data_IF_299915047693
#
_entry.id   IF_299915047693
#
_cell.length_a   1.000
_cell.length_b   1.000
_cell.length_c   1.000
_cell.angle_alpha   90.00
_cell.angle_beta   90.00
_cell.angle_gamma   90.00
#
_symmetry.space_group_name_H-M   'P 1'
#
loop_
_entity.id
_entity.type
_entity.pdbx_description
1 polymer ?
#
# COMPACT_ATOMS: atom_id res chain seq x y z
N UNK A 1 -1.19 -17.88 -8.41
CA UNK A 1 -1.41 -17.16 -6.80
C UNK A 1 -0.39 -15.50 -7.66
N UNK A 2 0.92 -15.76 -7.41
CA UNK A 2 1.79 -14.90 -8.18
C UNK A 2 1.56 -14.03 -9.46
N UNK A 3 0.69 -14.32 -10.23
CA UNK A 3 0.21 -13.37 -11.27
C UNK A 3 -1.33 -12.49 -10.78
N UNK A 4 -1.51 -12.86 -9.98
CA UNK A 4 -2.61 -11.72 -8.74
C UNK A 4 -2.20 -11.11 -8.65
N UNK A 5 -0.77 -11.54 -7.62
CA UNK A 5 -0.09 -10.24 -7.00
C UNK A 5 0.47 -9.22 -7.96
N UNK A 6 1.06 -10.08 -8.89
CA UNK A 6 1.94 -9.42 -10.01
C UNK A 6 0.65 -8.24 -10.36
N UNK A 7 -0.57 -8.37 -10.36
CA UNK A 7 -1.38 -7.44 -10.94
C UNK A 7 -2.26 -6.35 -10.72
N UNK A 8 -2.18 -6.97 -9.00
CA UNK A 8 -2.56 -6.22 -7.90
C UNK A 8 -1.56 -5.27 -7.47
N UNK A 9 -0.33 -5.60 -7.32
CA UNK A 9 0.88 -4.53 -7.26
C UNK A 9 1.29 -3.70 -8.43
N UNK A 10 0.83 -4.20 -9.37
CA UNK A 10 1.68 -3.12 -10.67
C UNK A 10 0.21 -1.93 -10.97
N UNK A 11 -1.23 -2.88 -10.62
CA UNK A 11 -2.47 -1.52 -10.43
C UNK A 11 -1.63 -0.60 -9.12
N UNK A 12 -1.65 -0.68 -8.19
CA UNK A 12 -1.41 -0.04 -7.23
C UNK A 12 -0.36 0.75 -7.35
N UNK A 13 1.26 0.56 -8.12
CA UNK A 13 1.87 1.16 -8.46
C UNK A 13 1.10 2.65 -9.36
N UNK A 14 0.61 2.11 -10.32
CA UNK A 14 -0.35 2.74 -11.52
C UNK A 14 -1.13 3.96 -10.39
N UNK A 15 -1.66 3.60 -10.27
CA UNK A 15 -2.72 3.97 -9.26
C UNK A 15 -1.84 5.37 -8.44
N UNK A 16 -0.97 5.19 -7.90
CA UNK A 16 0.41 6.32 -7.03
C UNK A 16 1.03 6.93 -8.00
N UNK A 17 1.33 6.45 -9.10
CA UNK A 17 1.93 7.00 -9.97
C UNK A 17 0.95 8.32 -10.63
N UNK A 18 0.14 7.71 -10.96
CA UNK A 18 -1.25 8.57 -11.73
C UNK A 18 -1.90 9.99 -10.62
N UNK A 19 -1.76 9.72 -9.20
CA UNK A 19 -1.83 10.54 -8.27
C UNK A 19 -0.79 11.56 -7.77
N UNK A 20 0.50 11.00 -8.68
CA UNK A 20 1.65 11.86 -8.18
C UNK A 20 1.55 12.78 -9.62
N UNK A 21 1.55 12.44 -10.85
CA UNK A 21 1.57 13.13 -11.63
C UNK A 21 0.10 14.17 -11.58
N UNK A 22 -0.89 13.97 -11.00
CA UNK A 22 -2.00 14.51 -11.16
C UNK A 22 -1.23 15.94 -9.80
N UNK A 23 -1.40 15.36 -9.08
CA UNK A 23 -0.37 16.41 -7.85
C UNK A 23 0.97 17.22 -8.48
N UNK A 24 1.60 17.04 -9.35
CA UNK A 24 2.31 18.11 -10.26
C UNK A 24 1.65 18.79 -11.10
N UNK A 25 0.58 18.53 -11.84
CA UNK A 25 0.19 19.69 -12.63
C UNK A 25 -0.99 20.01 -11.58
N UNK A 26 -1.30 20.13 -10.80
CA UNK A 26 -1.74 20.87 -9.76
C UNK A 26 -1.27 21.89 -9.14
N UNK A 27 0.36 21.79 -8.79
CA UNK A 27 0.97 22.65 -8.28
C UNK A 27 2.10 23.57 -9.47
N UNK A 28 1.83 23.00 -10.56
CA UNK A 28 2.20 23.62 -11.89
C UNK A 28 0.74 24.79 -12.25
N UNK A 29 -0.59 24.33 -12.17
CA UNK A 29 -1.31 25.31 -12.24
C UNK A 29 -1.22 26.26 -11.20
N UNK A 30 -1.05 25.89 -10.08
CA UNK A 30 -0.81 26.80 -9.17
C UNK A 30 -0.10 27.93 -8.88
N UNK A 31 1.14 27.90 -9.24
CA UNK A 31 2.32 28.41 -9.38
C UNK A 31 2.02 29.80 -10.56
N UNK A 32 0.89 29.33 -11.63
CA UNK A 32 0.84 29.93 -12.45
C UNK A 32 -0.65 30.74 -12.28
N UNK A 33 -1.38 30.71 -11.29
CA UNK A 33 -2.73 31.64 -11.27
C UNK A 33 -2.48 32.19 -9.62
N UNK A 34 -1.18 31.42 -8.84
CA UNK A 34 -1.17 32.82 -7.33
C UNK A 34 -2.59 32.21 -6.11
N UNK A 35 -3.37 31.80 -6.11
CA UNK A 35 -4.32 31.32 -5.99
C UNK A 35 -4.78 30.12 -5.11
N UNK A 36 -3.34 29.69 -4.76
CA UNK A 36 -3.03 27.81 -4.29
C UNK A 36 -2.99 27.88 -2.98
N UNK A 37 -2.98 28.32 -1.84
CA UNK A 37 -2.44 28.35 -0.66
C UNK A 37 -3.17 27.39 0.30
N UNK A 38 -4.29 27.27 -0.10
CA UNK A 38 -5.58 26.18 0.18
C UNK A 38 -5.68 25.15 -0.29
N UNK A 39 -5.25 24.79 -1.96
CA UNK A 39 -5.12 22.92 -2.13
C UNK A 39 -3.68 22.57 -2.06
N UNK A 40 -2.88 23.60 -1.81
CA UNK A 40 -1.53 22.95 -1.31
C UNK A 40 -1.35 22.27 -0.07
N UNK A 41 -2.09 22.60 1.04
CA UNK A 41 -1.94 21.85 2.03
C UNK A 41 -2.46 20.61 2.01
N UNK A 42 -3.74 20.11 1.87
CA UNK A 42 -4.25 19.19 1.55
C UNK A 42 -3.60 18.38 0.51
N UNK A 43 -2.43 18.80 -0.21
CA UNK A 43 -2.15 17.60 -0.99
C UNK A 43 -0.32 17.28 -0.22
N UNK A 44 -0.18 17.78 0.38
CA UNK A 44 1.59 17.89 1.25
C UNK A 44 1.10 16.65 2.39
N UNK A 45 -0.41 16.91 2.65
CA UNK A 45 -0.46 16.01 4.07
C UNK A 45 -0.33 14.32 3.56
N UNK A 46 -0.93 14.63 2.57
CA UNK A 46 -1.25 13.09 1.92
C UNK A 46 0.00 12.37 0.65
N UNK A 47 1.09 13.27 0.73
CA UNK A 47 2.62 12.69 0.15
C UNK A 47 3.19 11.61 1.25
N UNK A 48 3.01 11.73 1.79
CA UNK A 48 3.48 9.97 3.22
C UNK A 48 2.88 9.62 3.30
N UNK A 49 1.58 9.04 2.62
CA UNK A 49 0.44 8.19 2.52
C UNK A 49 0.66 7.70 1.52
N UNK A 50 0.65 8.25 0.32
CA UNK A 50 1.01 7.63 -1.28
C UNK A 50 1.95 7.23 -1.41
N UNK A 51 3.23 7.28 -0.88
CA UNK A 51 4.61 6.65 -0.70
C UNK A 51 4.26 5.38 -0.25
N UNK A 52 3.80 5.71 0.74
CA UNK A 52 3.30 4.25 1.66
C UNK A 52 2.65 3.31 1.09
N UNK A 53 1.89 3.78 0.34
CA UNK A 53 0.92 3.01 -0.35
C UNK A 53 1.46 2.52 -1.72
N UNK A 54 2.83 2.89 -2.39
CA UNK A 54 3.22 2.83 -3.52
C UNK A 54 4.53 1.77 -3.01
N UNK A 55 5.20 2.18 -1.61
CA UNK A 55 6.34 0.70 -1.67
C UNK A 55 5.61 -0.36 -1.10
N UNK A 56 3.99 -0.46 -0.52
CA UNK A 56 3.29 -1.71 -0.93
C UNK A 56 2.84 -2.28 -1.95
N UNK A 57 2.81 -1.16 -2.89
CA UNK A 57 2.11 -1.88 -4.13
C UNK A 57 3.78 -2.73 -4.71
N UNK A 58 4.77 -2.42 -4.72
CA UNK A 58 5.76 -2.79 -5.13
C UNK A 58 6.45 -3.48 -4.72
N UNK A 59 6.11 -3.96 -2.71
CA UNK A 59 6.12 -5.28 -2.54
C UNK A 59 5.31 -6.27 -3.08
N UNK A 60 4.23 -6.30 -3.00
CA UNK A 60 3.37 -7.00 -3.57
C UNK A 60 3.55 -7.55 -4.79
N UNK A 61 4.08 -6.90 -5.44
CA UNK A 61 4.41 -6.92 -7.15
C UNK A 61 5.51 -7.71 -7.22
N UNK A 62 6.59 -7.31 -6.08
CA UNK A 62 7.86 -8.09 -6.23
C UNK A 62 7.70 -9.22 -5.56
N UNK A 63 7.00 -9.57 -5.03
CA UNK A 63 6.12 -11.12 -3.74
C UNK A 63 5.36 -11.21 -4.93
N UNK A 64 4.79 -11.32 -6.16
CA UNK A 64 4.21 -12.26 -6.82
C UNK A 64 4.80 -12.52 -8.17
N UNK A 65 5.86 -11.83 -8.44
CA UNK A 65 7.23 -12.13 -9.04
C UNK A 65 7.98 -13.48 -8.80
N UNK A 66 8.41 -13.43 -7.59
CA UNK A 66 9.23 -14.15 -6.79
C UNK A 66 8.49 -15.71 -6.79
N UNK A 67 6.84 -15.54 -6.26
CA UNK A 67 6.09 -16.35 -5.99
C UNK A 67 6.10 -17.42 -7.63
N UNK A 68 5.84 -16.54 -8.56
CA UNK A 68 5.38 -17.09 -10.11
C UNK A 68 7.09 -17.85 -10.44
N UNK A 69 8.26 -17.09 -10.26
CA UNK A 69 9.32 -17.46 -10.45
C UNK A 69 9.85 -18.71 -9.58
N UNK A 70 8.83 -18.98 -8.11
CA UNK A 70 9.41 -20.20 -7.96
C UNK A 70 10.65 -19.86 -7.14
N UNK A 71 10.72 -18.49 -6.78
CA UNK A 71 12.10 -17.96 -5.98
C UNK A 71 12.02 -18.22 -4.25
N UNK A 72 13.04 -18.45 -3.85
CA UNK A 72 13.21 -18.84 -2.73
C UNK A 72 12.93 -17.14 -1.67
N UNK A 73 12.96 -16.09 -2.49
CA UNK A 73 12.81 -14.71 -2.39
C UNK A 73 11.37 -14.81 -1.88
N UNK A 74 10.34 -15.65 -2.16
CA UNK A 74 9.26 -15.28 -2.30
C UNK A 74 8.85 -14.98 -0.35
N UNK A 75 9.33 -15.63 0.21
CA UNK A 75 9.02 -16.14 1.44
C UNK A 75 9.34 -14.99 2.77
N UNK A 76 10.88 -14.55 2.60
CA UNK A 76 11.28 -12.99 3.26
C UNK A 76 10.29 -12.12 2.03
N UNK A 77 9.59 -11.74 1.36
CA UNK A 77 9.03 -10.76 0.30
C UNK A 77 7.75 -10.87 1.19
N UNK A 78 7.20 -11.93 1.14
CA UNK A 78 5.75 -11.93 1.88
C UNK A 78 5.61 -11.67 2.88
N UNK A 79 7.22 -11.89 4.46
CA UNK A 79 7.14 -11.62 5.50
C UNK A 79 7.04 -9.67 4.80
N UNK A 80 8.01 -9.60 4.62
CA UNK A 80 7.90 -7.89 4.40
C UNK A 80 6.29 -7.24 4.13
N UNK A 81 5.67 -7.90 3.39
CA UNK A 81 4.37 -7.71 3.47
C UNK A 81 3.17 -7.73 3.82
N UNK A 82 3.32 -8.54 4.95
CA UNK A 82 2.78 -8.87 6.75
C UNK A 82 3.18 -7.59 7.20
N UNK A 83 4.53 -7.25 7.41
CA UNK A 83 5.27 -6.05 8.65
C UNK A 83 4.46 -5.09 7.91
N UNK A 84 4.56 -4.68 6.20
CA UNK A 84 3.95 -3.49 5.87
C UNK A 84 2.29 -3.77 6.57
N UNK A 85 2.13 -4.06 6.02
CA UNK A 85 0.25 -4.39 6.34
C UNK A 85 -0.22 -3.90 7.59
N UNK A 86 0.82 -4.98 8.67
CA UNK A 86 0.51 -4.65 10.30
C UNK A 86 0.72 -3.10 10.50
N UNK A 87 2.05 -2.67 9.98
CA UNK A 87 2.53 -1.30 10.12
C UNK A 87 1.25 -0.41 9.96
N UNK A 88 0.88 -0.61 8.45
CA UNK A 88 -0.50 0.08 7.92
C UNK A 88 -1.62 0.53 9.01
N UNK A 89 -1.80 -1.07 9.44
CA UNK A 89 -3.39 -0.99 10.52
C UNK A 89 -3.01 -0.15 11.66
N UNK A 90 -1.73 -0.36 12.07
CA UNK A 90 -1.49 0.07 13.75
C UNK A 90 -1.38 1.57 13.36
N UNK A 91 -0.63 2.22 12.08
CA UNK A 91 -0.55 3.35 11.55
C UNK A 91 -2.19 4.07 11.77
N UNK A 92 -2.84 3.74 11.27
CA UNK A 92 -4.49 4.29 10.59
C UNK A 92 -5.26 4.01 12.05
N UNK A 93 -4.79 2.99 13.16
CA UNK A 93 -5.40 2.82 14.23
C UNK A 93 -5.29 3.89 15.46
N UNK A 94 -4.05 4.33 15.52
CA UNK A 94 -3.10 5.48 15.95
C UNK A 94 -3.76 6.96 15.75
N UNK A 95 -4.39 7.24 14.22
CA UNK A 95 -4.54 8.42 13.20
C UNK A 95 -6.37 8.73 14.27
N UNK A 96 -7.11 7.04 14.10
CA UNK A 96 -8.47 7.37 14.66
C UNK A 96 -8.56 7.23 15.74
N UNK A 97 -7.24 7.15 17.11
CA UNK A 97 -7.41 7.41 18.60
C UNK A 97 -7.38 8.48 18.38
N UNK A 98 -6.48 9.23 17.61
CA UNK A 98 -6.44 10.91 18.00
C UNK A 98 -7.01 11.92 17.39
N UNK A 99 -8.26 11.39 16.23
CA UNK A 99 -9.15 11.94 16.32
C UNK A 99 -10.10 13.06 17.10
N UNK A 100 -10.85 14.04 16.83
CA UNK A 100 -10.93 14.52 18.19
C UNK A 100 -12.43 15.17 18.22
N UNK A 101 -12.96 14.60 16.73
CA UNK A 101 -14.34 14.41 16.59
C UNK A 101 -14.75 13.03 16.19
N UNK A 102 -16.18 12.49 16.19
CA UNK A 102 -16.19 11.15 15.99
C UNK A 102 -16.63 11.10 14.45
N UNK A 103 -17.32 12.04 13.38
CA UNK A 103 -16.75 11.79 11.58
C UNK A 103 -15.36 11.92 11.50
N UNK A 104 -14.50 12.74 11.84
CA UNK A 104 -12.96 12.53 12.00
C UNK A 104 -12.44 11.32 12.36
N UNK A 105 -12.95 10.16 13.49
CA UNK A 105 -12.49 8.90 13.62
C UNK A 105 -13.01 8.06 12.77
N UNK A 106 -14.37 8.35 12.02
CA UNK A 106 -15.18 7.50 11.18
C UNK A 106 -14.24 7.63 9.60
N UNK A 107 -14.02 8.82 9.42
CA UNK A 107 -13.01 8.66 7.88
C UNK A 107 -11.71 8.08 8.04
N UNK A 108 -11.26 8.50 9.39
CA UNK A 108 -9.51 7.27 9.27
C UNK A 108 -10.11 5.89 9.50
N UNK A 109 -11.13 5.31 9.86
CA UNK A 109 -11.15 4.14 10.23
C UNK A 109 -10.81 3.21 9.26
N UNK A 110 -10.03 2.35 9.31
CA UNK A 110 -9.93 1.04 8.42
C UNK A 110 -10.61 0.86 7.92
N UNK A 111 -10.55 0.94 6.44
CA UNK A 111 -11.86 0.87 5.40
C UNK A 111 -11.81 -0.98 5.33
N UNK A 112 -13.16 -1.23 5.51
CA UNK A 112 -13.42 -3.12 5.14
C UNK A 112 -12.62 -3.35 4.22
N UNK A 113 -12.25 -3.02 3.11
CA UNK A 113 -11.54 -3.44 1.52
C UNK A 113 -9.81 -3.67 2.23
N UNK A 114 -9.63 -2.60 3.02
CA UNK A 114 -8.18 -2.85 3.49
C UNK A 114 -8.09 -4.11 3.99
N UNK A 115 -9.32 -4.01 5.40
CA UNK A 115 -8.75 -5.12 6.13
C UNK A 115 -9.18 -6.82 5.64
N UNK A 116 -9.35 -6.74 4.52
CA UNK A 116 -9.79 -7.60 3.60
C UNK A 116 -8.25 -8.28 2.69
N UNK A 117 -7.67 -6.71 1.93
CA UNK A 117 -7.06 -6.92 1.55
C UNK A 117 -5.52 -7.53 2.97
N UNK A 118 -5.28 -7.06 3.54
CA UNK A 118 -4.57 -7.51 5.23
C UNK A 118 -4.49 -9.00 5.61
N UNK A 119 -5.79 -10.01 5.34
CA UNK A 119 -5.78 -10.97 6.07
C UNK A 119 -5.61 -11.70 4.62
N UNK A 120 -5.89 -11.52 3.81
CA UNK A 120 -5.81 -11.92 2.45
C UNK A 120 -3.98 -12.46 2.23
N UNK A 121 -3.06 -11.10 2.38
CA UNK A 121 -2.14 -10.99 2.79
C UNK A 121 -1.02 -12.01 3.16
N UNK A 122 -1.87 -12.03 4.45
CA UNK A 122 -1.28 -13.14 5.63
C UNK A 122 -1.51 -14.57 5.04
N UNK A 123 -2.43 -14.76 4.52
CA UNK A 123 -3.07 -15.97 4.02
C UNK A 123 -2.15 -16.90 2.91
N UNK A 124 -1.89 -15.65 2.27
CA UNK A 124 -0.46 -15.76 1.01
C UNK A 124 0.52 -15.99 2.04
N UNK A 125 0.98 -15.46 2.62
CA UNK A 125 2.50 -15.22 3.67
C UNK A 125 2.33 -16.62 4.08
N UNK A 126 1.24 -17.28 4.78
CA UNK A 126 1.25 -18.90 5.28
C UNK A 126 1.41 -19.49 4.56
N UNK A 127 0.48 -19.81 3.34
CA UNK A 127 1.10 -20.17 1.88
C UNK A 127 2.04 -20.53 1.05
N UNK A 128 2.68 -19.38 1.31
CA UNK A 128 4.02 -18.83 0.96
C UNK A 128 5.25 -19.66 1.46
N UNK A 129 5.18 -19.52 3.17
CA UNK A 129 5.68 -20.16 4.20
C UNK A 129 5.54 -21.90 3.95
N UNK A 130 4.46 -22.17 4.05
CA UNK A 130 4.30 -23.76 3.42
C UNK A 130 5.19 -24.07 2.71
N UNK A 131 4.74 -23.74 1.56
CA UNK A 131 5.33 -23.87 0.28
C UNK A 131 7.09 -23.72 0.20
N UNK A 132 7.70 -23.09 0.88
CA UNK A 132 9.40 -22.96 1.02
C UNK A 132 9.99 -23.96 2.13
N UNK A 133 8.67 -24.33 2.88
CA UNK A 133 9.28 -25.35 3.83
C UNK A 133 9.11 -26.34 3.67
N UNK A 134 8.08 -26.79 2.70
CA UNK A 134 7.75 -28.33 1.54
C UNK A 134 9.04 -28.03 0.55
N UNK A 135 9.68 -27.70 0.37
CA UNK A 135 11.10 -27.52 -0.86
C UNK A 135 10.42 -27.51 -2.19
N UNK A 136 9.52 -26.33 -2.38
CA UNK A 136 8.79 -26.12 -3.42
C UNK A 136 9.65 -25.14 -4.24
N UNK A 137 10.23 -24.53 -3.65
CA UNK A 137 11.31 -23.47 -3.70
C UNK A 137 12.53 -24.06 -4.26
N UNK A 138 12.89 -24.58 -5.25
CA UNK A 138 14.17 -25.07 -5.63
C UNK A 138 15.22 -24.52 -6.47
#
# INVERSE_FOLDING_TARGET
MGLLWIGGGAYLLHQTWRLHQIARMADELDALTGEGEAATEDIDEDRPRNLWIGFGGALIFLTGCALTAASWLAAPLAFLVCVHQTLYVWRQMRRSRRAETGEAAAQEAVAAATRNATLLAFLVAALTIYLAASGAYG
#
